data_IF_729562395369
#
_entry.id   IF_729562395369
#
_cell.length_a   1.000
_cell.length_b   1.000
_cell.length_c   1.000
_cell.angle_alpha   90.00
_cell.angle_beta   90.00
_cell.angle_gamma   90.00
#
_symmetry.space_group_name_H-M   'P 1'
#
loop_
_entity.id
_entity.type
_entity.pdbx_description
1 polymer ?
#
# COMPACT_ATOMS: atom_id res chain seq x y z
N UNK A 1 -13.66 5.61 -8.22
CA UNK A 1 -13.40 5.99 -6.44
C UNK A 1 -12.76 4.57 -6.40
N UNK A 2 -13.01 3.24 -6.51
CA UNK A 2 -11.95 1.84 -5.96
C UNK A 2 -10.35 2.44 -6.86
N UNK A 3 -10.28 2.98 -7.54
CA UNK A 3 -8.73 3.65 -8.69
C UNK A 3 -8.26 4.16 -7.97
N UNK A 4 -9.02 5.68 -7.12
CA UNK A 4 -8.52 6.60 -6.44
C UNK A 4 -7.54 6.00 -4.97
N UNK A 5 -8.77 5.26 -4.50
CA UNK A 5 -8.07 4.57 -3.18
C UNK A 5 -6.62 3.41 -3.53
N UNK A 6 -6.95 2.96 -4.76
CA UNK A 6 -5.93 2.53 -4.45
C UNK A 6 -4.51 3.20 -5.00
N UNK A 7 -4.52 4.00 -5.60
CA UNK A 7 -3.90 4.80 -6.08
C UNK A 7 -3.32 5.54 -4.66
N UNK A 8 -4.24 6.00 -3.91
CA UNK A 8 -3.59 6.45 -2.80
C UNK A 8 -3.01 5.43 -1.71
N UNK A 9 -3.32 4.15 -1.75
CA UNK A 9 -2.26 3.18 -0.97
C UNK A 9 -1.50 3.12 -1.96
N UNK A 10 -1.03 3.22 -3.07
CA UNK A 10 0.40 2.96 -3.54
C UNK A 10 1.19 4.34 -3.14
N UNK A 11 0.76 5.59 -3.10
CA UNK A 11 1.42 6.66 -2.84
C UNK A 11 1.63 6.42 -1.26
N UNK A 12 0.87 6.05 -0.21
CA UNK A 12 0.95 5.79 1.26
C UNK A 12 2.47 4.85 1.40
N UNK A 13 2.35 3.69 0.59
CA UNK A 13 3.17 2.16 0.14
C UNK A 13 4.64 3.16 0.06
N UNK A 14 4.80 4.08 -0.45
CA UNK A 14 5.64 4.71 -1.46
C UNK A 14 6.76 5.96 -0.43
N UNK A 15 5.03 6.37 0.71
CA UNK A 15 5.43 7.32 2.14
C UNK A 15 6.15 6.54 3.51
N UNK A 16 7.08 5.49 2.45
CA UNK A 16 7.72 5.12 3.98
C UNK A 16 7.85 5.78 4.99
N UNK A 17 7.11 5.26 6.35
CA UNK A 17 7.70 6.16 7.48
C UNK A 17 9.16 6.34 7.48
N UNK A 18 9.76 7.45 7.78
CA UNK A 18 10.87 7.63 7.73
C UNK A 18 11.55 6.90 9.00
N UNK A 19 10.84 6.91 9.88
CA UNK A 19 11.02 5.74 10.95
C UNK A 19 11.28 3.88 10.66
N UNK A 20 10.38 3.68 9.75
CA UNK A 20 9.98 2.18 10.15
C UNK A 20 11.40 1.81 8.50
N UNK A 21 11.24 2.91 8.25
CA UNK A 21 12.90 3.12 6.91
C UNK A 21 13.93 2.33 7.80
N UNK A 22 14.07 3.82 8.96
CA UNK A 22 15.77 3.05 9.72
C UNK A 22 15.66 1.83 10.09
N UNK A 23 14.45 1.81 10.91
CA UNK A 23 14.51 0.03 11.78
C UNK A 23 14.47 -1.48 10.67
N UNK A 24 14.37 -0.85 9.14
CA UNK A 24 14.50 -2.03 8.01
C UNK A 24 16.07 -1.76 7.82
N UNK A 25 16.88 -0.75 7.71
CA UNK A 25 18.13 -0.58 7.60
C UNK A 25 18.91 -0.87 9.23
N UNK A 26 19.52 -2.54 8.76
CA UNK A 26 20.15 -2.67 9.42
C UNK A 26 21.33 -2.02 9.60
N UNK A 27 21.68 -1.32 10.53
CA UNK A 27 22.76 -0.66 10.72
C UNK A 27 23.86 -1.50 10.03
N UNK A 28 24.59 -1.17 9.12
CA UNK A 28 25.85 -1.93 8.29
C UNK A 28 26.70 -1.46 9.23
N UNK A 29 26.85 -2.15 10.36
CA UNK A 29 28.02 -2.20 11.64
C UNK A 29 28.16 -3.17 11.95
N UNK A 30 28.65 -4.35 11.19
CA UNK A 30 29.48 -4.82 11.32
C UNK A 30 30.20 -5.00 9.54
N UNK A 31 30.04 -4.44 8.75
CA UNK A 31 30.82 -4.05 7.40
C UNK A 31 32.23 -3.67 7.04
N UNK A 32 32.74 -3.42 8.16
CA UNK A 32 33.99 -2.93 8.11
C UNK A 32 35.09 -4.03 8.76
N UNK A 33 35.11 -5.00 8.41
CA UNK A 33 35.57 -6.30 7.96
C UNK A 33 37.02 -5.74 7.08
N UNK A 34 38.15 -5.35 6.92
CA UNK A 34 39.12 -5.41 6.63
C UNK A 34 39.10 -6.22 5.34
N UNK A 35 38.66 -5.95 3.94
CA UNK A 35 38.81 -6.93 3.14
C UNK A 35 40.43 -6.75 3.22
N UNK A 36 40.95 -7.88 3.10
CA UNK A 36 42.85 -8.13 2.72
C UNK A 36 42.83 -8.59 1.53
N UNK A 37 42.28 -9.16 0.77
CA UNK A 37 42.58 -10.09 -0.48
C UNK A 37 41.63 -9.63 -1.54
N UNK A 38 40.99 -8.28 -1.36
CA UNK A 38 40.50 -7.66 -2.68
C UNK A 38 41.36 -7.27 -3.46
N UNK A 39 42.04 -8.20 -4.08
CA UNK A 39 43.13 -7.86 -5.56
C UNK A 39 42.29 -7.51 -6.34
N UNK A 40 42.49 -6.25 -7.49
CA UNK A 40 42.10 -6.15 -8.33
C UNK A 40 42.39 -7.12 -9.54
N UNK A 41 41.38 -7.79 -10.25
CA UNK A 41 41.49 -8.12 -11.52
C UNK A 41 40.00 -8.64 -12.02
N UNK A 42 39.07 -8.45 -12.90
CA UNK A 42 38.85 -9.42 -14.10
C UNK A 42 37.46 -10.17 -13.62
N UNK A 43 36.05 -9.52 -13.50
CA UNK A 43 34.68 -9.90 -13.64
C UNK A 43 33.77 -9.20 -14.65
N UNK A 44 34.26 -9.21 -15.63
CA UNK A 44 33.74 -8.47 -17.29
C UNK A 44 32.43 -9.81 -17.74
N UNK A 45 31.74 -9.48 -17.21
CA UNK A 45 30.03 -10.19 -17.94
C UNK A 45 29.36 -10.85 -16.77
N UNK A 46 28.98 -10.08 -15.66
CA UNK A 46 27.69 -10.68 -14.92
C UNK A 46 26.39 -9.54 -16.08
N UNK A 47 25.74 -9.83 -16.49
CA UNK A 47 24.88 -9.26 -16.46
C UNK A 47 24.07 -8.79 -15.53
N UNK A 48 24.27 -7.64 -15.20
CA UNK A 48 23.62 -6.92 -13.81
C UNK A 48 22.26 -6.86 -15.10
N UNK A 49 21.34 -7.32 -14.16
CA UNK A 49 20.08 -7.06 -14.28
C UNK A 49 19.44 -5.88 -14.21
N UNK A 50 19.07 -4.91 -15.59
CA UNK A 50 18.97 -3.77 -15.12
C UNK A 50 18.22 -3.21 -13.64
N UNK A 51 19.01 -2.47 -12.66
CA UNK A 51 18.28 -2.22 -11.49
C UNK A 51 16.70 -1.56 -11.48
N UNK A 52 15.85 -2.54 -10.71
CA UNK A 52 14.84 -2.52 -10.61
C UNK A 52 14.08 -0.54 -10.21
N UNK A 53 13.78 -0.29 -11.42
CA UNK A 53 13.60 1.35 -11.09
C UNK A 53 12.93 1.23 -9.89
N UNK A 54 13.62 2.54 -8.86
CA UNK A 54 13.22 3.06 -7.89
C UNK A 54 11.99 3.80 -8.09
N UNK A 55 10.36 3.43 -7.31
CA UNK A 55 9.58 4.22 -7.81
C UNK A 55 9.86 5.78 -7.32
N UNK A 56 9.23 6.74 -8.30
CA UNK A 56 9.28 8.15 -8.15
C UNK A 56 9.01 8.48 -6.75
N UNK A 57 9.39 9.39 -5.70
CA UNK A 57 9.21 9.98 -4.60
C UNK A 57 7.80 10.28 -4.60
N UNK A 58 7.14 10.15 -4.10
CA UNK A 58 5.59 11.38 -3.86
C UNK A 58 5.73 12.32 -3.87
N UNK A 59 4.66 13.14 -4.96
CA UNK A 59 5.16 14.46 -4.92
C UNK A 59 4.09 15.28 -3.84
N UNK A 60 4.19 16.41 -3.55
CA UNK A 60 2.77 17.33 -2.80
C UNK A 60 1.31 16.92 -2.96
N UNK A 61 1.03 17.18 -4.59
CA UNK A 61 0.50 16.83 -5.24
C UNK A 61 -0.62 15.25 -4.63
N UNK A 62 0.43 14.03 -5.07
CA UNK A 62 0.09 13.05 -4.52
C UNK A 62 -0.08 12.93 -3.37
N UNK A 63 0.26 13.42 -2.43
CA UNK A 63 -0.12 13.26 -0.93
C UNK A 63 -1.29 13.63 -0.13
N UNK A 64 -1.64 15.38 -1.10
CA UNK A 64 -3.18 15.90 -0.96
C UNK A 64 -3.98 14.90 -1.55
N UNK A 65 -3.91 14.40 -2.93
CA UNK A 65 -4.65 13.89 -3.47
C UNK A 65 -5.02 12.39 -2.55
N UNK A 66 -3.98 11.80 -2.36
CA UNK A 66 -3.91 10.78 -0.94
C UNK A 66 -4.67 11.04 0.43
N UNK A 67 -4.47 12.16 0.51
CA UNK A 67 -5.05 12.55 1.86
C UNK A 67 -6.63 12.80 2.01
N UNK A 68 -6.59 13.39 0.16
CA UNK A 68 -8.47 13.92 0.23
C UNK A 68 -8.83 12.33 0.25
N UNK A 69 -8.23 11.39 -0.90
CA UNK A 69 -8.61 10.32 -0.47
C UNK A 69 -9.40 9.58 0.82
N UNK A 70 -8.30 9.49 1.30
CA UNK A 70 -8.43 8.83 3.02
C UNK A 70 -9.90 9.81 3.82
N UNK A 71 -9.77 10.68 3.53
CA UNK A 71 -10.79 11.63 4.32
C UNK A 71 -12.19 11.53 3.65
N UNK A 72 -12.45 10.53 2.43
CA UNK A 72 -13.94 9.93 2.37
C UNK A 72 -13.99 8.37 3.14
N UNK A 73 -12.91 7.77 3.59
CA UNK A 73 -13.13 6.64 4.05
C UNK A 73 -13.19 7.00 5.46
N UNK A 74 -13.30 8.26 5.54
CA UNK A 74 -13.73 8.21 7.15
C UNK A 74 -15.58 8.51 7.32
N UNK A 75 -16.04 8.35 5.87
CA UNK A 75 -17.79 8.55 6.14
C UNK A 75 -17.80 6.77 6.46
N UNK A 76 -16.89 6.00 6.14
CA UNK A 76 -17.14 4.38 6.51
C UNK A 76 -17.65 4.39 7.91
N UNK A 77 -18.24 3.11 8.31
CA UNK A 77 -18.42 2.58 9.85
C UNK A 77 -17.15 2.64 10.21
N UNK A 78 -16.43 2.65 11.59
CA UNK A 78 -15.11 2.04 11.72
C UNK A 78 -14.95 0.77 11.97
N UNK A 79 -15.89 0.15 12.30
CA UNK A 79 -15.88 -1.48 11.98
C UNK A 79 -15.34 -1.88 10.24
N UNK A 80 -15.86 -1.14 9.66
CA UNK A 80 -15.90 -1.18 8.20
C UNK A 80 -14.63 -0.62 7.49
N UNK A 81 -13.80 0.23 8.40
CA UNK A 81 -12.67 0.88 7.62
C UNK A 81 -11.97 0.51 7.32
N UNK A 82 -11.57 -1.00 8.11
CA UNK A 82 -10.53 -1.91 8.29
C UNK A 82 -11.12 -3.10 6.84
N UNK A 83 -12.09 -3.30 6.43
CA UNK A 83 -12.23 -4.25 5.31
C UNK A 83 -11.85 -3.24 4.06
N UNK A 84 -12.31 -2.41 4.39
CA UNK A 84 -11.81 -1.34 2.96
C UNK A 84 -10.30 -1.33 2.89
N UNK A 85 -9.90 -0.80 4.03
CA UNK A 85 -8.18 -1.10 3.74
C UNK A 85 -7.71 -2.45 3.14
N UNK A 86 -8.39 -3.62 3.53
CA UNK A 86 -7.94 -4.58 3.21
C UNK A 86 -8.21 -4.80 1.93
N UNK A 87 -9.14 -4.92 1.52
CA UNK A 87 -9.38 -4.85 0.11
C UNK A 87 -8.99 -4.20 -0.72
N UNK A 88 -8.39 -2.90 -0.74
CA UNK A 88 -7.83 -1.94 -1.45
C UNK A 88 -6.46 -2.11 -1.06
N UNK A 89 -5.91 -2.93 -0.39
CA UNK A 89 -4.59 -3.23 -0.38
C UNK A 89 -4.59 -4.49 -0.88
N UNK A 90 -4.98 -5.33 -0.73
CA UNK A 90 -4.79 -6.31 -2.10
C UNK A 90 -5.27 -5.89 -3.32
N UNK A 91 -5.74 -5.12 -3.85
CA UNK A 91 -6.04 -4.78 -5.03
C UNK A 91 -4.80 -3.88 -5.56
N UNK A 92 -4.13 -3.27 -4.86
CA UNK A 92 -3.16 -2.55 -4.73
C UNK A 92 -2.02 -3.60 -5.00
N UNK A 93 -1.88 -4.49 -4.37
CA UNK A 93 -0.74 -5.59 -4.92
C UNK A 93 -1.01 -6.05 -5.91
N UNK A 94 -2.05 -5.94 -6.71
CA UNK A 94 -2.04 -6.35 -8.19
C UNK A 94 -3.12 -7.58 -8.12
N UNK A 95 -3.83 -7.73 -7.42
CA UNK A 95 -4.97 -8.30 -7.41
C UNK A 95 -5.93 -8.43 -8.14
N UNK A 96 -6.72 -8.70 -9.05
CA UNK A 96 -7.34 -8.92 -9.70
C UNK A 96 -8.58 -9.10 -9.23
N UNK A 97 -9.20 -9.50 -8.38
CA UNK A 97 -10.53 -9.64 -7.57
C UNK A 97 -9.95 -9.85 -6.13
N UNK A 98 -10.93 -8.86 -5.15
CA UNK A 98 -10.78 -9.22 -3.87
C UNK A 98 -10.95 -10.51 -3.08
N UNK A 99 -9.78 -11.22 -2.56
CA UNK A 99 -9.53 -12.47 -1.95
C UNK A 99 -10.59 -12.67 -0.71
N UNK A 100 -11.28 -12.71 -1.09
CA UNK A 100 -12.59 -12.39 0.17
C UNK A 100 -11.89 -13.14 1.55
N UNK A 101 -11.80 -14.91 1.33
CA UNK A 101 -12.04 -15.61 2.19
C UNK A 101 -10.70 -15.69 2.99
N UNK A 102 -9.46 -14.68 2.55
CA UNK A 102 -8.00 -14.19 2.85
C UNK A 102 -8.28 -13.54 3.70
N UNK A 103 -9.19 -12.12 3.68
CA UNK A 103 -9.52 -11.56 4.83
C UNK A 103 -10.72 -11.84 5.92
N UNK A 104 -10.92 -12.55 6.11
CA UNK A 104 -11.45 -13.34 7.16
C UNK A 104 -10.28 -13.24 8.45
N UNK A 105 -9.23 -13.57 8.39
CA UNK A 105 -8.56 -14.27 9.28
C UNK A 105 -7.85 -12.50 9.94
N UNK A 106 -8.04 -11.67 9.18
CA UNK A 106 -7.35 -10.57 9.59
C UNK A 106 -8.71 -9.33 10.27
N UNK A 107 -9.56 -9.99 9.84
CA UNK A 107 -10.76 -9.37 9.95
C UNK A 107 -11.52 -9.87 11.78
N UNK A 108 -10.62 -11.00 12.39
CA UNK A 108 -11.55 -11.41 13.08
C UNK A 108 -12.57 -12.10 12.86
N UNK A 109 -13.47 -12.25 11.42
CA UNK A 109 -15.03 -12.33 11.64
C UNK A 109 -15.08 -13.87 11.25
N UNK A 110 -16.29 -14.34 11.81
CA UNK A 110 -16.53 -15.39 11.02
C UNK A 110 -17.91 -15.45 9.73
N UNK A 111 -17.82 -14.95 9.34
CA UNK A 111 -18.79 -13.80 8.25
C UNK A 111 -18.31 -14.73 6.82
N UNK A 112 -19.23 -15.57 6.10
CA UNK A 112 -18.45 -16.02 4.59
C UNK A 112 -18.21 -14.99 3.58
N UNK A 113 -17.81 -15.40 2.11
CA UNK A 113 -17.16 -14.68 1.38
C UNK A 113 -18.53 -13.81 0.74
N UNK A 114 -19.58 -13.97 0.80
CA UNK A 114 -20.67 -12.85 0.44
C UNK A 114 -20.74 -12.44 1.11
N UNK A 115 -21.30 -12.61 2.36
CA UNK A 115 -21.49 -11.55 3.71
C UNK A 115 -20.25 -10.45 3.78
N UNK A 116 -18.70 -10.75 3.24
CA UNK A 116 -17.72 -9.61 3.35
C UNK A 116 -17.96 -8.91 2.38
N UNK A 117 -18.12 -9.30 1.57
CA UNK A 117 -18.53 -8.60 -0.18
C UNK A 117 -19.83 -7.60 -0.20
N UNK A 118 -21.02 -7.91 0.59
CA UNK A 118 -22.21 -7.04 0.56
C UNK A 118 -22.19 -5.62 1.56
N UNK A 119 -21.01 -6.20 2.81
CA UNK A 119 -20.33 -5.02 3.87
C UNK A 119 -19.67 -4.23 3.14
N UNK A 120 -18.57 -4.66 2.40
CA UNK A 120 -17.73 -3.72 1.62
C UNK A 120 -18.86 -3.25 0.43
N UNK A 121 -19.58 -3.55 -0.34
CA UNK A 121 -20.38 -2.71 -1.24
C UNK A 121 -20.66 -1.33 -0.26
N UNK A 122 -22.04 -1.88 0.91
CA UNK A 122 -22.41 -1.35 1.60
C UNK A 122 -21.73 0.08 2.19
N UNK A 123 -20.52 -0.02 2.31
CA UNK A 123 -19.07 0.88 3.37
C UNK A 123 -18.81 1.71 1.73
N UNK A 124 -17.98 0.71 0.34
CA UNK A 124 -17.82 1.60 0.06
C UNK A 124 -19.31 2.83 -1.31
N UNK A 125 -20.14 2.24 -0.46
CA UNK A 125 -21.66 3.15 -1.35
C UNK A 125 -21.24 4.41 -0.45
N UNK A 126 -20.65 4.47 1.24
CA UNK A 126 -20.87 5.83 2.01
C UNK A 126 -20.01 6.66 1.25
N UNK A 127 -18.43 6.07 0.90
CA UNK A 127 -17.41 6.50 0.63
C UNK A 127 -17.66 7.44 -0.54
N UNK A 128 -18.76 6.40 -1.54
CA UNK A 128 -18.53 7.70 -2.96
C UNK A 128 -19.68 8.11 -3.12
N UNK A 129 -20.12 8.71 -1.99
CA UNK A 129 -21.33 9.31 -1.77
C UNK A 129 -20.47 10.45 -0.92
N UNK A 130 -19.94 10.12 0.14
CA UNK A 130 -18.92 11.23 0.65
C UNK A 130 -17.81 12.28 -0.06
N UNK A 131 -17.32 11.55 -1.59
CA UNK A 131 -16.31 11.83 -2.92
C UNK A 131 -17.60 12.81 -3.33
N UNK A 132 -18.76 12.63 -3.50
CA UNK A 132 -19.80 13.02 -4.57
C UNK A 132 -19.63 14.42 -3.75
N UNK A 133 -20.19 14.31 -2.96
CA UNK A 133 -20.59 16.02 -2.06
C UNK A 133 -19.25 16.69 -2.45
N UNK A 134 -17.92 16.51 -1.96
CA UNK A 134 -17.33 17.35 -2.21
C UNK A 134 -16.90 17.76 -3.46
N UNK A 135 -16.89 17.19 -4.29
CA UNK A 135 -17.03 17.45 -6.01
C UNK A 135 -18.15 18.00 -6.14
N UNK A 136 -19.34 18.26 -6.10
CA UNK A 136 -20.54 18.76 -6.09
C UNK A 136 -20.24 20.16 -5.64
N UNK A 137 -19.44 20.25 -4.82
CA UNK A 137 -19.55 21.96 -4.19
C UNK A 137 -18.57 22.64 -4.93
#
# INVERSE_FOLDING_TARGET
>A
MEERLVQAVLVMRRLSDREAGWLRVKACWPDIVRERNMGDYDARGVDMEAPSLRPLPATRRDIAEMEEAFAWVLAAKEQDRRLIALAIGALAQGEKRIPWMRLRKPMGIKLGAHGLRKRYERAMHLVTKAANRVISV
#
